data_IF_392431917285
#
_entry.id   IF_392431917285
#
_cell.length_a   1.000
_cell.length_b   1.000
_cell.length_c   1.000
_cell.angle_alpha   90.00
_cell.angle_beta   90.00
_cell.angle_gamma   90.00
#
_symmetry.space_group_name_H-M   'P 1'
#
loop_
_entity.id
_entity.type
_entity.pdbx_description
1 polymer ?
#
# COMPACT_ATOMS: atom_id res chain seq x y z
N UNK A 1 -9.09 0.19 5.62
CA UNK A 1 -8.17 1.04 4.96
C UNK A 1 -6.51 0.32 4.15
N UNK A 2 -6.34 -0.48 4.51
CA UNK A 2 -5.88 -1.86 3.41
C UNK A 2 -5.84 -1.47 1.94
N UNK A 3 -7.09 -1.82 1.78
CA UNK A 3 -7.60 -1.73 0.28
C UNK A 3 -7.59 -0.56 -0.66
N UNK A 4 -7.65 0.46 -0.06
CA UNK A 4 -7.11 1.94 -0.36
C UNK A 4 -5.57 2.34 -0.70
N UNK A 5 -5.15 1.68 0.94
CA UNK A 5 -3.87 1.82 0.66
C UNK A 5 -2.63 1.11 -0.67
N UNK A 6 -3.60 -0.14 -0.78
CA UNK A 6 -2.70 -0.66 -1.87
C UNK A 6 -3.58 -0.69 -3.43
N UNK A 7 -4.40 -0.21 -3.35
CA UNK A 7 -4.88 0.72 -4.56
C UNK A 7 -4.07 2.07 -5.11
N UNK A 8 -3.62 2.60 -4.26
CA UNK A 8 -2.74 3.83 -4.70
C UNK A 8 -1.18 3.39 -4.59
N UNK A 9 -0.85 2.12 -4.16
CA UNK A 9 0.29 1.91 -4.57
C UNK A 9 0.61 1.95 -5.53
N UNK A 10 2.19 2.20 -5.98
CA UNK A 10 2.80 2.39 -7.21
C UNK A 10 2.44 3.38 -8.31
N UNK A 11 1.28 4.19 -7.97
CA UNK A 11 0.73 5.35 -8.82
C UNK A 11 1.82 6.78 -8.93
N UNK A 12 1.27 7.51 -9.45
CA UNK A 12 1.86 8.73 -9.84
C UNK A 12 0.91 9.13 -8.15
N UNK A 13 1.25 10.86 -7.96
CA UNK A 13 0.69 11.42 -6.83
C UNK A 13 -0.41 12.22 -7.47
N UNK A 14 -0.69 12.26 -8.81
CA UNK A 14 -2.15 12.75 -9.09
C UNK A 14 -2.94 11.91 -10.08
N UNK A 15 -2.46 10.85 -10.06
CA UNK A 15 -3.39 9.70 -10.26
C UNK A 15 -3.98 9.11 -9.31
N UNK A 16 -3.35 9.17 -8.06
CA UNK A 16 -3.40 8.74 -6.68
C UNK A 16 -4.97 9.58 -6.32
N UNK A 17 -4.61 10.94 -6.39
CA UNK A 17 -5.54 12.09 -6.36
C UNK A 17 -6.58 12.02 -6.86
N UNK A 18 -6.62 12.06 -8.04
CA UNK A 18 -7.70 11.74 -9.08
C UNK A 18 -8.71 10.53 -8.63
N UNK A 19 -8.40 9.07 -8.32
CA UNK A 19 -8.99 7.96 -8.11
C UNK A 19 -9.45 8.52 -6.71
N UNK A 20 -8.71 9.39 -5.65
CA UNK A 20 -9.27 9.20 -4.16
C UNK A 20 -10.79 10.14 -4.21
N UNK A 21 -10.53 10.94 -5.19
CA UNK A 21 -11.54 12.13 -5.49
C UNK A 21 -12.76 11.50 -5.48
N UNK A 22 -13.04 10.20 -6.42
CA UNK A 22 -13.78 9.81 -6.77
C UNK A 22 -14.37 8.46 -6.29
N UNK A 23 -13.74 8.27 -5.26
CA UNK A 23 -13.78 7.49 -4.06
C UNK A 23 -15.03 7.33 -2.90
N UNK A 24 -15.95 6.64 -3.07
CA UNK A 24 -17.14 7.22 -2.41
C UNK A 24 -16.90 6.07 -0.47
N UNK A 25 -15.71 6.11 -0.56
CA UNK A 25 -15.30 5.53 1.02
C UNK A 25 -14.98 6.29 1.65
N UNK A 26 -15.04 6.59 2.94
CA UNK A 26 -14.29 7.42 3.61
C UNK A 26 -13.40 7.95 4.16
N UNK A 27 -12.81 6.29 3.74
CA UNK A 27 -10.99 6.37 3.74
C UNK A 27 -9.99 7.09 3.22
N UNK A 28 -10.91 7.28 1.82
CA UNK A 28 -10.48 8.06 0.86
C UNK A 28 -9.91 9.57 0.76
N UNK A 29 -11.46 10.38 1.46
CA UNK A 29 -11.48 11.83 1.61
C UNK A 29 -9.70 11.97 2.51
N UNK A 30 -10.02 11.25 3.81
CA UNK A 30 -8.57 11.19 4.63
C UNK A 30 -6.99 10.91 4.11
N UNK A 31 -7.12 9.89 3.28
CA UNK A 31 -5.84 9.09 2.70
C UNK A 31 -5.74 10.68 1.73
N UNK A 32 -6.69 11.18 0.77
CA UNK A 32 -6.45 12.74 0.24
C UNK A 32 -5.34 13.89 0.72
N UNK A 33 -6.31 14.27 2.26
CA UNK A 33 -5.64 15.47 2.92
C UNK A 33 -4.24 14.60 3.42
N UNK A 34 -4.34 13.61 3.88
CA UNK A 34 -2.53 13.38 3.77
C UNK A 34 -1.60 13.12 2.83
N UNK A 35 -1.55 13.06 1.32
CA UNK A 35 -1.22 12.98 0.26
C UNK A 35 -0.89 14.62 -0.08
N UNK A 36 -2.02 15.25 0.07
CA UNK A 36 -1.90 16.70 -0.07
C UNK A 36 -0.70 17.26 1.04
N UNK A 37 -1.18 16.79 2.52
CA UNK A 37 0.11 17.45 2.89
C UNK A 37 1.32 17.02 2.98
N UNK A 38 1.61 15.79 2.80
CA UNK A 38 3.03 15.18 2.64
C UNK A 38 3.35 15.61 0.97
N UNK A 39 2.70 16.18 0.50
CA UNK A 39 3.04 16.95 -1.21
C UNK A 39 3.34 18.36 -0.89
N UNK A 40 2.94 18.94 0.06
CA UNK A 40 3.46 20.12 0.49
C UNK A 40 4.37 20.18 1.65
N UNK A 41 4.70 19.40 2.65
CA UNK A 41 5.89 19.17 3.09
C UNK A 41 6.57 18.66 2.33
N UNK A 42 6.93 18.01 1.51
CA UNK A 42 7.96 18.01 0.38
C UNK A 42 8.41 19.07 -0.11
N UNK A 43 7.46 19.42 -0.94
CA UNK A 43 8.30 21.11 -1.73
C UNK A 43 8.71 22.14 -0.40
N UNK A 44 8.03 22.05 0.65
CA UNK A 44 8.03 22.69 1.53
C UNK A 44 10.09 22.62 2.67
N UNK A 45 10.14 21.87 2.83
CA UNK A 45 10.71 21.46 4.20
C UNK A 45 11.78 19.98 3.23
N UNK A 46 11.11 19.35 2.20
CA UNK A 46 12.20 18.15 1.58
C UNK A 46 12.63 18.97 0.04
N UNK A 47 12.75 19.92 -0.13
CA UNK A 47 13.40 20.99 -1.27
C UNK A 47 13.06 20.09 -2.44
N UNK A 48 11.91 19.78 -2.63
CA UNK A 48 11.96 19.24 -3.78
C UNK A 48 10.73 20.15 -4.83
N UNK A 49 11.76 20.50 -5.92
CA UNK A 49 10.89 21.38 -6.66
C UNK A 49 9.93 20.85 -7.67
N UNK A 50 9.34 19.68 -8.07
CA UNK A 50 8.45 19.48 -8.93
C UNK A 50 7.18 18.59 -8.21
N UNK A 51 6.15 19.24 -7.58
CA UNK A 51 4.72 18.41 -6.86
C UNK A 51 4.48 17.32 -7.61
N UNK A 52 3.80 17.56 -9.19
CA UNK A 52 3.59 16.27 -9.74
C UNK A 52 4.74 15.29 -9.65
N UNK A 53 6.16 15.79 -9.73
CA UNK A 53 7.34 14.47 -9.65
C UNK A 53 7.35 13.37 -8.37
N UNK A 54 6.65 13.07 -8.28
CA UNK A 54 6.42 11.94 -7.07
C UNK A 54 5.58 10.72 -6.89
N UNK A 55 5.80 9.29 -6.31
CA UNK A 55 5.08 8.72 -6.86
C UNK A 55 5.13 7.99 -5.13
N UNK A 56 3.99 6.97 -4.85
CA UNK A 56 3.84 6.21 -3.97
C UNK A 56 4.34 4.73 -4.13
N UNK A 57 5.77 5.29 -3.47
CA UNK A 57 6.48 4.02 -3.20
C UNK A 57 6.27 2.71 -2.01
N UNK A 58 5.74 2.87 -1.04
CA UNK A 58 5.14 2.46 0.24
C UNK A 58 3.70 3.22 0.64
N UNK A 59 3.18 2.18 1.02
CA UNK A 59 1.20 2.56 1.17
C UNK A 59 0.75 1.97 2.41
N UNK A 60 0.90 1.63 3.43
CA UNK A 60 0.05 0.73 4.51
C UNK A 60 -0.80 1.11 5.40
N UNK A 61 -1.33 0.36 5.95
CA UNK A 61 -2.23 0.94 7.62
C UNK A 61 -1.76 -0.16 8.35
N UNK A 62 -2.24 0.43 9.84
CA UNK A 62 -1.91 -0.41 11.00
C UNK A 62 -2.91 -0.64 11.97
N UNK A 63 -3.50 -1.34 12.86
CA UNK A 63 -4.37 -1.51 13.72
C UNK A 63 -3.65 -0.23 14.49
N UNK A 64 -4.35 0.40 15.02
CA UNK A 64 -4.17 1.81 16.54
C UNK A 64 -4.74 0.99 17.60
N UNK A 65 -4.43 2.05 19.07
CA UNK A 65 -5.32 1.52 20.32
C UNK A 65 -6.84 1.30 19.97
N UNK A 66 -7.12 -0.09 20.72
CA UNK A 66 -8.68 -0.08 20.44
C UNK A 66 -8.95 0.04 21.85
N UNK A 67 -10.14 0.33 21.64
CA UNK A 67 -11.26 0.83 23.13
C UNK A 67 -12.23 -0.73 23.21
N UNK A 68 -12.03 -1.40 24.58
CA UNK A 68 -13.38 -2.36 24.83
C UNK A 68 -14.95 -1.36 25.16
N UNK A 69 -15.77 -1.72 24.63
CA UNK A 69 -17.29 -1.54 25.50
C UNK A 69 -17.72 -3.21 25.36
N UNK A 70 -19.18 -3.00 26.19
CA UNK A 70 -20.10 -4.32 26.28
C UNK A 70 -21.37 -3.75 24.66
N UNK A 71 -21.80 -5.04 24.26
CA UNK A 71 -22.56 -5.05 23.32
C UNK A 71 -23.68 -5.89 24.13
N UNK A 72 -24.67 -5.26 24.92
CA UNK A 72 -26.14 -6.39 25.28
C UNK A 72 -26.62 -6.82 24.60
N UNK A 73 -26.94 -8.25 24.74
CA UNK A 73 -28.05 -9.03 23.75
C UNK A 73 -28.80 -9.80 24.49
N UNK A 74 -29.84 -10.19 24.24
CA UNK A 74 -30.96 -10.92 24.71
C UNK A 74 -30.53 -11.76 25.72
N UNK A 75 -31.37 -12.79 26.45
CA UNK A 75 -31.17 -13.21 27.81
C UNK A 75 -30.25 -13.41 28.76
N UNK A 76 -29.85 -12.04 29.03
CA UNK A 76 -28.54 -11.68 29.80
C UNK A 76 -26.99 -11.89 29.27
N UNK A 77 -26.85 -11.85 27.72
CA UNK A 77 -25.87 -12.48 27.71
C UNK A 77 -25.10 -11.16 26.88
N UNK A 78 -23.57 -11.08 27.02
CA UNK A 78 -23.02 -9.74 26.33
C UNK A 78 -21.72 -9.98 25.76
N UNK A 79 -21.41 -9.08 24.94
CA UNK A 79 -20.70 -9.30 23.87
C UNK A 79 -19.21 -8.06 24.13
N UNK A 80 -17.97 -8.80 23.81
CA UNK A 80 -17.21 -7.43 24.26
C UNK A 80 -16.78 -6.75 22.41
N UNK A 81 -17.52 -5.44 22.78
CA UNK A 81 -17.55 -4.68 21.11
C UNK A 81 -16.26 -4.33 21.58
N UNK A 82 -14.82 -4.08 19.97
CA UNK A 82 -13.84 -3.25 20.07
C UNK A 82 -14.01 -1.80 19.44
N UNK A 83 -14.18 -0.80 19.92
CA UNK A 83 -14.11 0.37 19.03
C UNK A 83 -12.53 0.39 18.52
N UNK A 84 -12.80 0.23 16.90
CA UNK A 84 -11.65 -0.27 16.32
C UNK A 84 -10.94 0.97 15.93
N UNK A 85 -9.52 1.12 15.86
CA UNK A 85 -8.78 2.18 15.43
C UNK A 85 -7.56 2.18 14.34
N UNK A 86 -7.11 2.84 13.87
CA UNK A 86 -6.15 2.56 12.42
C UNK A 86 -5.09 3.42 11.97
N UNK A 87 -4.12 3.75 11.93
CA UNK A 87 -3.24 4.46 11.26
C UNK A 87 -2.77 4.14 10.33
N UNK A 88 -2.47 5.30 9.11
CA UNK A 88 -2.29 5.21 7.89
C UNK A 88 -0.64 5.49 7.74
N UNK A 89 -0.35 5.15 6.95
CA UNK A 89 1.25 5.29 6.37
C UNK A 89 1.36 5.58 5.09
N UNK A 90 2.47 6.67 4.77
CA UNK A 90 2.48 6.51 3.36
C UNK A 90 3.95 7.36 3.19
N UNK A 91 4.68 7.03 1.89
CA UNK A 91 6.46 7.26 1.38
C UNK A 91 6.13 7.45 -0.30
N UNK A 92 6.45 8.66 0.09
CA UNK A 92 6.36 9.55 -1.46
C UNK A 92 7.81 9.13 -1.64
N UNK A 93 8.64 8.96 -3.02
CA UNK A 93 9.47 9.09 -3.44
C UNK A 93 9.60 9.84 -4.88
N UNK A 94 10.72 10.30 -5.08
CA UNK A 94 11.03 11.58 -6.01
C UNK A 94 10.68 11.00 -7.33
N UNK A 95 10.40 11.32 -8.57
CA UNK A 95 10.92 10.80 -9.53
C UNK A 95 9.32 10.19 -10.52
N UNK A 96 9.62 9.66 -12.17
CA UNK A 96 8.49 9.04 -12.32
C UNK A 96 8.31 7.73 -11.88
N UNK A 97 6.90 7.04 -11.22
CA UNK A 97 6.52 5.90 -10.91
C UNK A 97 7.06 5.04 -11.78
N UNK A 98 7.97 3.50 -11.34
CA UNK A 98 8.35 2.46 -11.89
C UNK A 98 7.30 1.93 -12.95
N UNK A 99 7.80 1.21 -13.88
CA UNK A 99 7.08 0.88 -14.62
C UNK A 99 6.63 -0.66 -14.42
N UNK A 100 5.62 -0.90 -14.35
CA UNK A 100 4.82 -2.75 -13.50
C UNK A 100 5.81 -3.30 -14.46
N UNK A 101 6.30 -4.62 -13.56
CA UNK A 101 7.25 -5.71 -13.91
C UNK A 101 5.99 -6.29 -14.93
N UNK A 102 6.85 -6.65 -16.58
CA UNK A 102 5.97 -7.53 -17.15
C UNK A 102 5.94 -8.42 -17.09
N UNK A 103 5.05 -9.22 -17.01
CA UNK A 103 4.73 -10.84 -17.12
C UNK A 103 5.47 -11.82 -17.36
N UNK A 104 5.95 -12.66 -17.25
CA UNK A 104 7.07 -13.43 -17.40
C UNK A 104 6.78 -13.74 -18.58
N UNK A 105 7.23 -14.18 -19.93
CA UNK A 105 7.24 -14.55 -21.08
C UNK A 105 7.31 -16.42 -21.24
N UNK A 106 6.64 -17.19 -21.85
CA UNK A 106 6.96 -18.50 -22.11
C UNK A 106 8.81 -18.56 -21.82
N UNK A 107 9.30 -18.15 -22.97
CA UNK A 107 10.36 -18.54 -22.95
C UNK A 107 11.42 -17.99 -21.95
N UNK A 108 10.84 -17.06 -20.83
CA UNK A 108 11.75 -17.35 -19.51
C UNK A 108 11.11 -17.74 -18.33
N UNK A 109 10.13 -18.49 -18.93
CA UNK A 109 9.82 -19.52 -18.17
C UNK A 109 10.78 -20.83 -18.54
N UNK A 110 10.74 -21.75 -19.94
CA UNK A 110 11.55 -22.26 -20.24
C UNK A 110 13.16 -22.16 -20.25
N UNK A 111 13.72 -21.34 -20.45
CA UNK A 111 14.87 -20.45 -19.70
C UNK A 111 15.45 -21.08 -17.69
N UNK A 112 14.28 -20.39 -16.71
CA UNK A 112 14.52 -20.52 -15.40
C UNK A 112 13.69 -22.33 -15.19
N UNK A 113 13.14 -22.47 -16.30
CA UNK A 113 13.21 -24.50 -16.11
C UNK A 113 14.67 -25.06 -17.01
N UNK A 114 14.99 -24.73 -17.59
CA UNK A 114 16.37 -25.41 -18.18
C UNK A 114 17.33 -25.18 -17.08
N UNK A 115 17.73 -23.68 -16.71
CA UNK A 115 18.27 -23.10 -15.60
C UNK A 115 18.32 -24.34 -14.47
N UNK A 116 17.24 -24.28 -13.38
CA UNK A 116 16.49 -25.25 -12.83
C UNK A 116 17.30 -26.93 -12.70
N UNK A 117 17.06 -27.23 -14.01
CA UNK A 117 18.01 -28.91 -14.30
C UNK A 117 18.90 -28.94 -14.87
N UNK A 118 19.73 -27.17 -14.66
CA UNK A 118 21.46 -27.12 -14.84
C UNK A 118 22.10 -27.33 -13.61
N UNK A 119 21.54 -26.61 -12.44
CA UNK A 119 21.69 -26.42 -10.91
C UNK A 119 21.38 -27.41 -10.22
N UNK A 120 21.24 -28.26 -10.99
CA UNK A 120 20.92 -30.00 -10.37
C UNK A 120 22.52 -30.23 -9.85
N UNK A 121 22.99 -30.47 -8.27
CA UNK A 121 24.42 -31.75 -8.02
C UNK A 121 24.20 -32.93 -7.80
N UNK A 122 24.70 -33.99 -7.36
CA UNK A 122 23.98 -35.25 -7.21
C UNK A 122 23.99 -35.29 -5.82
N UNK A 123 22.91 -35.73 -5.33
CA UNK A 123 22.19 -35.37 -4.03
C UNK A 123 23.12 -36.54 -2.72
N UNK A 124 23.53 -36.32 -1.66
CA UNK A 124 24.40 -37.65 -0.97
C UNK A 124 25.63 -37.90 -1.78
N UNK A 125 26.40 -37.56 -1.83
CA UNK A 125 27.67 -37.48 -3.01
C UNK A 125 28.64 -36.30 -2.91
N UNK A 126 29.43 -36.51 -2.38
CA UNK A 126 30.56 -35.94 -2.14
C UNK A 126 30.79 -34.97 -3.62
#
# INVERSE_FOLDING_TARGET
>A
MWYLAKLIRGMSIDQALAQLEFCDKKGAQIIKEILLEAQDMAVRDHNVEFRSNLYIAESHSGRGQCLKRIRYHGRGYFGIMEKVYCHYFVKLVEGAPPPPEAPKTAIAHAKEYIEQLRNRTIIHSL
#
